data_IF_533803761086
#
_entry.id   IF_533803761086
#
_cell.length_a   1.000
_cell.length_b   1.000
_cell.length_c   1.000
_cell.angle_alpha   90.00
_cell.angle_beta   90.00
_cell.angle_gamma   90.00
#
_symmetry.space_group_name_H-M   'P 1'
#
loop_
_entity.id
_entity.type
_entity.pdbx_description
1 polymer ?
#
# COMPACT_ATOMS: atom_id res chain seq x y z
N UNK A 1 -20.38 -2.64 5.95
CA UNK A 1 -19.68 -1.85 7.01
C UNK A 1 -19.03 -0.93 6.56
N UNK A 2 -19.25 0.34 6.33
CA UNK A 2 -18.53 1.29 6.43
C UNK A 2 -17.08 1.55 7.59
N UNK A 3 -16.30 1.30 7.12
CA UNK A 3 -14.93 1.43 8.08
C UNK A 3 -14.58 3.29 7.90
N UNK A 4 -15.24 4.23 8.46
CA UNK A 4 -15.01 5.28 8.18
C UNK A 4 -13.23 6.10 8.76
N UNK A 5 -12.77 6.16 7.67
CA UNK A 5 -11.32 6.42 8.22
C UNK A 5 -11.89 7.89 9.78
N UNK A 6 -10.91 8.08 10.64
CA UNK A 6 -10.52 8.74 11.22
C UNK A 6 -9.67 9.83 11.03
N UNK A 7 -9.79 11.42 10.88
CA UNK A 7 -8.60 11.94 10.48
C UNK A 7 -7.36 11.85 11.42
N UNK A 8 -6.94 11.17 11.98
CA UNK A 8 -5.94 10.87 13.27
C UNK A 8 -6.10 9.30 12.69
N UNK A 9 -6.18 8.73 11.85
CA UNK A 9 -5.55 7.39 11.39
C UNK A 9 -4.37 7.60 10.46
N UNK A 10 -3.03 6.71 11.44
CA UNK A 10 -1.77 6.73 10.90
C UNK A 10 -1.50 5.37 9.78
N UNK A 11 -0.77 5.74 9.09
CA UNK A 11 0.09 4.57 8.54
C UNK A 11 1.39 4.92 8.32
N UNK A 12 1.91 3.49 8.36
CA UNK A 12 3.41 3.40 8.57
C UNK A 12 3.74 2.46 7.12
N UNK A 13 4.49 3.18 6.49
CA UNK A 13 5.07 2.00 5.35
C UNK A 13 6.55 2.04 4.62
N UNK A 14 7.54 0.88 5.03
CA UNK A 14 8.31 0.59 4.66
C UNK A 14 8.65 1.27 3.27
N UNK A 15 9.86 1.99 2.91
CA UNK A 15 10.09 2.72 1.28
C UNK A 15 11.92 2.60 1.56
N UNK A 16 12.33 2.44 0.46
CA UNK A 16 13.74 2.53 -0.03
C UNK A 16 14.04 3.99 -0.27
N UNK A 17 15.12 4.55 -0.03
CA UNK A 17 15.74 5.83 -0.35
C UNK A 17 15.31 6.91 -1.22
N UNK A 18 15.17 5.70 -2.22
CA UNK A 18 14.99 6.51 -3.65
C UNK A 18 13.36 6.52 -4.01
N UNK A 19 12.93 5.73 -3.33
CA UNK A 19 11.09 5.69 -3.03
C UNK A 19 10.79 6.75 -2.55
N UNK A 20 10.69 6.77 -1.21
CA UNK A 20 10.85 8.30 -0.90
C UNK A 20 10.79 9.54 -1.15
N UNK A 21 12.07 9.31 -1.31
CA UNK A 21 12.80 10.88 -2.31
C UNK A 21 11.71 10.87 -3.54
N UNK A 22 11.20 9.95 -4.54
CA UNK A 22 10.48 9.78 -5.68
C UNK A 22 8.94 10.78 -5.14
N UNK A 23 8.43 10.00 -3.92
CA UNK A 23 7.20 10.29 -3.65
C UNK A 23 6.85 11.67 -2.29
N UNK A 24 8.18 11.97 -1.76
CA UNK A 24 8.11 13.27 -0.86
C UNK A 24 8.98 14.42 -1.27
N UNK A 25 9.84 14.20 -2.70
CA UNK A 25 9.99 15.52 -3.01
C UNK A 25 10.25 15.88 -4.48
N UNK A 26 9.32 14.62 -5.18
CA UNK A 26 9.28 14.39 -6.55
C UNK A 26 10.05 14.49 -7.73
N UNK A 27 11.67 14.15 -6.87
CA UNK A 27 12.87 13.70 -7.77
C UNK A 27 12.16 12.53 -8.82
N UNK A 28 12.71 12.69 -10.20
CA UNK A 28 12.32 11.55 -11.11
C UNK A 28 14.01 10.74 -11.40
N UNK A 29 14.18 9.68 -10.93
CA UNK A 29 14.97 8.54 -11.37
C UNK A 29 15.05 8.55 -12.68
N UNK A 30 15.51 8.45 -13.90
CA UNK A 30 15.49 8.28 -15.10
C UNK A 30 16.08 7.07 -15.71
N UNK A 31 17.26 6.83 -14.91
CA UNK A 31 17.67 4.93 -14.67
C UNK A 31 16.52 4.55 -14.50
N UNK A 32 15.75 3.93 -13.18
CA UNK A 32 14.44 3.77 -13.23
C UNK A 32 13.27 4.77 -13.04
N UNK A 33 12.84 4.45 -14.42
CA UNK A 33 11.12 5.19 -13.99
C UNK A 33 9.97 4.76 -13.40
N UNK A 34 10.16 3.36 -13.30
CA UNK A 34 9.19 2.75 -11.82
C UNK A 34 9.78 3.06 -10.66
N UNK A 35 10.44 3.54 -10.10
CA UNK A 35 10.42 3.44 -9.17
C UNK A 35 9.31 4.58 -8.18
N UNK A 36 8.91 5.81 -8.53
CA UNK A 36 7.50 5.90 -8.50
C UNK A 36 6.58 5.02 -8.49
N UNK A 37 6.31 4.70 -9.26
CA UNK A 37 5.01 3.86 -9.27
C UNK A 37 4.99 2.90 -8.54
N UNK A 38 6.55 2.37 -8.01
CA UNK A 38 6.32 1.11 -7.50
C UNK A 38 6.37 2.09 -6.02
N UNK A 39 7.00 2.91 -5.40
CA UNK A 39 6.38 3.92 -4.44
C UNK A 39 5.10 3.80 -3.88
N UNK A 40 4.11 4.40 -5.06
CA UNK A 40 2.79 4.34 -5.11
C UNK A 40 2.31 3.31 -4.51
N UNK A 41 2.32 2.41 -5.52
CA UNK A 41 1.82 0.87 -5.19
C UNK A 41 2.08 0.10 -3.80
N UNK A 42 3.09 0.69 -3.18
CA UNK A 42 3.44 0.37 -1.63
C UNK A 42 2.37 0.96 -0.69
N UNK A 43 2.29 2.43 -1.31
CA UNK A 43 1.28 3.14 -0.13
C UNK A 43 -0.37 2.51 -0.50
N UNK A 44 -0.44 2.06 -1.86
CA UNK A 44 -1.96 2.12 -1.94
C UNK A 44 -2.63 0.85 -1.40
N UNK A 45 -1.63 -0.19 -1.43
CA UNK A 45 -1.80 -1.82 -1.22
C UNK A 45 -1.53 -1.69 0.74
N UNK A 46 -0.97 -0.97 0.98
CA UNK A 46 -0.66 -1.03 3.04
C UNK A 46 -2.24 -0.11 3.51
N UNK A 47 -2.52 1.64 2.35
CA UNK A 47 -3.55 1.71 2.51
C UNK A 47 -4.79 0.81 2.61
N UNK A 48 -5.11 0.20 1.25
CA UNK A 48 -6.08 -1.31 0.98
C UNK A 48 -5.85 -2.40 2.01
N UNK A 49 -5.22 -2.75 2.54
CA UNK A 49 -4.93 -3.44 3.72
C UNK A 49 -5.95 -2.91 4.83
N UNK A 50 -5.50 -1.61 5.48
CA UNK A 50 -6.07 -1.04 6.27
C UNK A 50 -7.29 -0.91 6.59
N UNK A 51 -8.08 -0.55 5.10
CA UNK A 51 -9.14 0.32 4.97
C UNK A 51 -10.01 -1.50 4.87
N UNK A 52 -10.18 -1.93 4.49
CA UNK A 52 -10.27 -3.54 3.93
C UNK A 52 -9.97 -4.29 4.23
N UNK A 53 -10.04 -5.33 5.46
CA UNK A 53 -9.22 -5.90 5.99
C UNK A 53 -10.08 -7.26 5.92
N UNK A 54 -11.34 -7.29 5.35
CA UNK A 54 -11.89 -8.66 4.94
C UNK A 54 -11.42 -8.76 3.76
N UNK A 55 -11.18 -8.18 2.63
CA UNK A 55 -10.55 -8.91 1.05
C UNK A 55 -9.34 -9.12 1.08
N UNK A 56 -8.15 -8.72 2.39
CA UNK A 56 -6.72 -9.53 2.13
C UNK A 56 -7.33 -10.74 2.93
N UNK A 57 -8.03 -10.95 3.27
CA UNK A 57 -7.87 -12.74 3.47
C UNK A 57 -7.72 -13.47 2.20
N UNK A 58 -6.82 -14.15 2.12
CA UNK A 58 -6.73 -15.33 0.54
C UNK A 58 -7.28 -16.43 1.37
N UNK A 59 -8.36 -16.10 0.22
CA UNK A 59 -9.57 -17.60 0.63
C UNK A 59 -8.64 -19.02 1.16
N UNK A 60 -8.62 -19.11 2.37
CA UNK A 60 -8.37 -20.56 2.61
C UNK A 60 -8.68 -21.38 1.94
N UNK A 61 -8.62 -22.30 0.80
CA UNK A 61 -8.92 -23.34 -0.09
C UNK A 61 -9.17 -24.29 0.59
N UNK A 62 -8.57 -24.46 1.77
CA UNK A 62 -8.62 -25.84 2.75
C UNK A 62 -9.58 -25.87 3.73
N UNK A 63 -10.48 -24.39 4.02
CA UNK A 63 -11.57 -24.67 4.70
C UNK A 63 -13.28 -24.85 3.73
N UNK A 64 -13.16 -25.13 2.67
CA UNK A 64 -14.17 -24.87 1.61
C UNK A 64 -14.55 -26.84 1.77
N UNK A 65 -15.40 -26.34 2.61
CA UNK A 65 -15.80 -28.23 2.80
C UNK A 65 -17.06 -27.97 1.36
N UNK A 66 -16.27 -29.36 0.63
CA UNK A 66 -16.89 -29.83 -0.96
C UNK A 66 -18.16 -31.00 -0.53
#
# INVERSE_FOLDING_TARGET
MKTALRTDDMISIELTVKEALALGSGVKFTEDRMISAKAKRKVLQSLERKLLPATSKTIEYHTLEV
#
